data_IF_880316106001
#
_entry.id   IF_880316106001
#
_cell.length_a   1.000
_cell.length_b   1.000
_cell.length_c   1.000
_cell.angle_alpha   90.00
_cell.angle_beta   90.00
_cell.angle_gamma   90.00
#
_symmetry.space_group_name_H-M   'P 1'
#
loop_
_entity.id
_entity.type
_entity.pdbx_description
1 polymer ?
#
# COMPACT_ATOMS: atom_id res chain seq x y z
N UNK A 1 10.38 -24.03 -6.20
CA UNK A 1 10.35 -22.89 -6.72
C UNK A 1 11.72 -23.05 -8.22
N UNK A 2 11.17 -23.48 -9.36
CA UNK A 2 12.27 -23.79 -10.33
C UNK A 2 12.14 -23.14 -11.85
N UNK A 3 11.87 -21.45 -11.40
CA UNK A 3 11.11 -21.22 -13.22
C UNK A 3 12.90 -19.88 -13.63
N UNK A 4 13.45 -19.49 -12.75
CA UNK A 4 13.83 -18.49 -13.07
C UNK A 4 14.97 -18.40 -14.32
N UNK A 5 15.60 -19.80 -14.53
CA UNK A 5 16.68 -19.42 -15.24
C UNK A 5 16.76 -20.17 -16.52
N UNK A 6 15.08 -20.31 -16.95
CA UNK A 6 14.83 -20.56 -18.74
C UNK A 6 15.06 -19.59 -19.66
N UNK A 7 14.81 -18.25 -19.58
CA UNK A 7 14.85 -17.51 -20.10
C UNK A 7 16.31 -16.99 -21.27
N UNK A 8 17.13 -16.54 -20.10
CA UNK A 8 18.54 -16.57 -20.79
C UNK A 8 19.16 -17.80 -21.68
N UNK A 9 18.85 -18.85 -21.87
CA UNK A 9 18.89 -19.99 -22.21
C UNK A 9 18.33 -19.99 -23.66
N UNK A 10 17.03 -19.50 -23.38
CA UNK A 10 16.09 -19.61 -24.37
C UNK A 10 16.30 -18.62 -25.78
N UNK A 11 16.51 -17.59 -25.50
CA UNK A 11 17.32 -15.99 -26.22
C UNK A 11 18.96 -16.95 -27.17
N UNK A 12 19.64 -17.49 -26.25
CA UNK A 12 20.68 -18.41 -27.15
C UNK A 12 20.37 -18.98 -28.39
N UNK A 13 19.39 -20.00 -27.74
CA UNK A 13 18.30 -21.17 -28.48
C UNK A 13 18.05 -20.78 -29.60
N UNK A 14 17.26 -19.73 -29.80
CA UNK A 14 16.63 -19.04 -30.67
C UNK A 14 17.72 -18.92 -31.83
N UNK A 15 18.65 -17.88 -31.38
CA UNK A 15 20.10 -17.74 -32.41
C UNK A 15 21.07 -18.44 -33.03
N UNK A 16 20.35 -19.78 -32.48
CA UNK A 16 21.07 -21.68 -32.86
C UNK A 16 20.38 -21.71 -34.16
N UNK A 17 18.79 -21.61 -33.81
CA UNK A 17 17.95 -22.33 -34.29
C UNK A 17 17.90 -21.49 -36.07
N UNK A 18 17.81 -19.87 -36.07
CA UNK A 18 18.26 -19.08 -36.88
C UNK A 18 19.88 -19.37 -37.93
N UNK A 19 20.79 -19.86 -36.74
CA UNK A 19 21.97 -20.07 -37.51
C UNK A 19 22.24 -21.41 -38.27
N UNK A 20 21.06 -22.17 -37.50
CA UNK A 20 20.91 -23.84 -38.33
C UNK A 20 19.94 -23.38 -39.53
N UNK A 21 19.21 -22.55 -40.20
CA UNK A 21 18.30 -22.54 -40.98
C UNK A 21 16.81 -22.74 -40.69
N UNK A 22 16.54 -23.07 -40.01
CA UNK A 22 15.48 -23.31 -38.95
C UNK A 22 14.74 -22.37 -38.18
N UNK A 23 14.43 -21.76 -39.30
CA UNK A 23 13.84 -20.08 -39.17
C UNK A 23 12.16 -20.19 -38.53
N UNK A 24 11.43 -21.56 -39.25
CA UNK A 24 10.56 -21.83 -38.19
C UNK A 24 9.88 -22.02 -37.24
N UNK A 25 10.88 -23.22 -36.87
CA UNK A 25 11.32 -23.11 -35.21
C UNK A 25 11.78 -22.07 -34.15
N UNK A 26 12.43 -21.65 -34.61
CA UNK A 26 13.13 -19.98 -34.11
C UNK A 26 12.16 -19.01 -33.90
N UNK A 27 10.66 -18.78 -35.07
CA UNK A 27 9.87 -17.90 -34.75
C UNK A 27 8.89 -18.17 -33.81
N UNK A 28 8.34 -19.62 -33.45
CA UNK A 28 7.68 -20.28 -32.62
C UNK A 28 8.46 -20.04 -31.38
N UNK A 29 9.40 -20.36 -31.33
CA UNK A 29 10.18 -20.05 -30.00
C UNK A 29 10.24 -18.74 -29.36
N UNK A 30 10.43 -17.88 -30.48
CA UNK A 30 10.77 -16.28 -30.04
C UNK A 30 9.27 -15.76 -29.84
N UNK A 31 7.79 -16.51 -30.06
CA UNK A 31 6.59 -15.81 -29.93
C UNK A 31 6.66 -16.39 -27.93
N UNK A 32 6.82 -17.61 -28.21
CA UNK A 32 6.78 -18.34 -26.97
C UNK A 32 7.61 -17.13 -25.39
N UNK A 33 8.91 -16.84 -26.35
CA UNK A 33 9.31 -16.26 -25.06
C UNK A 33 8.69 -14.92 -25.01
N UNK A 34 8.38 -14.39 -26.00
CA UNK A 34 7.46 -13.10 -26.08
C UNK A 34 6.42 -12.90 -25.23
N UNK A 35 5.66 -14.07 -25.50
CA UNK A 35 4.39 -14.51 -24.22
C UNK A 35 4.96 -14.66 -22.82
N UNK A 36 5.72 -15.01 -22.75
CA UNK A 36 6.42 -15.58 -21.47
C UNK A 36 6.66 -14.10 -20.53
N UNK A 37 7.66 -13.54 -21.83
CA UNK A 37 8.03 -11.99 -20.88
C UNK A 37 6.74 -11.05 -20.65
N UNK A 38 5.53 -10.76 -21.61
CA UNK A 38 4.37 -10.32 -21.21
C UNK A 38 3.47 -10.86 -19.69
N UNK A 39 4.03 -11.69 -19.62
CA UNK A 39 3.44 -12.79 -18.03
C UNK A 39 3.98 -11.85 -17.50
N UNK A 40 5.41 -12.15 -17.12
CA UNK A 40 6.22 -11.76 -16.42
C UNK A 40 6.56 -10.28 -16.24
N UNK A 41 5.88 -9.63 -17.09
CA UNK A 41 6.15 -8.10 -16.57
C UNK A 41 4.65 -7.73 -15.86
N UNK A 42 3.36 -8.23 -16.61
CA UNK A 42 2.50 -8.18 -15.91
C UNK A 42 2.25 -8.56 -14.49
N UNK A 43 2.89 -9.71 -14.36
CA UNK A 43 3.07 -10.21 -12.99
C UNK A 43 3.88 -8.91 -12.21
N UNK A 44 4.65 -8.67 -12.71
CA UNK A 44 5.58 -7.52 -11.94
C UNK A 44 4.97 -6.41 -11.51
N UNK A 45 4.38 -5.73 -12.44
CA UNK A 45 3.67 -4.79 -12.67
C UNK A 45 2.28 -4.58 -11.60
N UNK A 46 1.79 -5.63 -11.91
CA UNK A 46 0.70 -6.16 -10.62
C UNK A 46 1.38 -6.22 -9.27
N UNK A 47 2.63 -6.84 -8.77
CA UNK A 47 3.09 -6.97 -7.68
C UNK A 47 3.24 -5.94 -7.09
N UNK A 48 4.38 -4.75 -8.09
CA UNK A 48 4.66 -3.61 -7.43
C UNK A 48 3.17 -2.60 -7.39
N UNK A 49 2.40 -2.71 -7.68
CA UNK A 49 0.92 -2.03 -7.09
C UNK A 49 0.52 -2.26 -6.12
N UNK A 50 0.80 -3.42 -5.75
CA UNK A 50 0.03 -4.06 -4.56
C UNK A 50 1.37 -3.67 -2.96
N UNK A 51 2.95 -4.24 -3.53
CA UNK A 51 3.17 -3.24 -2.37
C UNK A 51 3.06 -1.48 -2.03
N UNK A 52 3.17 -0.95 -3.42
CA UNK A 52 2.26 0.31 -3.38
C UNK A 52 1.49 0.56 -2.22
N UNK A 53 0.39 -0.02 -2.43
CA UNK A 53 -0.73 0.00 -2.03
C UNK A 53 -0.70 -0.07 -0.18
N UNK A 54 0.35 -1.24 0.24
CA UNK A 54 0.46 -1.72 1.36
C UNK A 54 1.55 -0.21 2.12
N UNK A 55 2.22 -0.48 1.01
CA UNK A 55 3.55 1.00 1.92
C UNK A 55 2.71 2.61 2.10
N UNK A 56 0.90 2.80 1.38
CA UNK A 56 0.23 3.73 1.44
C UNK A 56 -0.28 3.58 2.75
N UNK A 57 -0.68 2.40 2.84
CA UNK A 57 -1.59 1.91 4.03
C UNK A 57 -0.64 2.11 5.03
N UNK A 58 0.84 1.70 5.17
CA UNK A 58 1.63 1.92 6.37
C UNK A 58 1.90 3.09 6.53
N UNK A 59 2.02 3.94 5.57
CA UNK A 59 2.17 5.69 5.96
C UNK A 59 1.48 6.08 6.43
N UNK A 60 -0.09 5.90 6.04
CA UNK A 60 -0.77 6.51 6.69
C UNK A 60 -1.42 6.15 8.37
N UNK A 61 -1.14 4.61 8.90
CA UNK A 61 -1.32 3.93 10.25
C UNK A 61 0.17 4.65 10.95
N UNK A 62 1.03 5.28 10.37
CA UNK A 62 2.28 5.83 11.07
C UNK A 62 2.05 7.76 11.42
N UNK A 63 1.14 7.82 11.11
CA UNK A 63 0.29 9.22 11.32
C UNK A 63 -1.01 9.14 12.01
N UNK A 64 -1.39 7.97 12.29
CA UNK A 64 -2.84 7.61 13.39
C UNK A 64 -2.41 8.05 14.79
N UNK A 65 -3.27 8.73 15.01
CA UNK A 65 -3.00 9.14 17.23
C UNK A 65 -4.36 8.36 17.83
N UNK A 66 -4.16 7.65 18.39
CA UNK A 66 -5.79 7.45 19.13
C UNK A 66 -5.71 8.02 20.72
N UNK A 67 -6.80 8.66 20.74
CA UNK A 67 -6.68 9.22 21.96
C UNK A 67 -7.27 9.21 23.14
N UNK A 68 -7.61 7.77 23.03
CA UNK A 68 -8.45 6.99 24.10
C UNK A 68 -9.74 6.50 23.89
N UNK A 69 -11.03 7.59 22.90
CA UNK A 69 -11.94 7.38 22.10
C UNK A 69 -12.16 7.12 20.67
N UNK A 70 -11.15 8.12 19.95
CA UNK A 70 -11.02 8.63 18.62
C UNK A 70 -9.90 8.39 18.15
N UNK A 71 -9.75 8.36 16.83
CA UNK A 71 -8.32 8.28 15.91
C UNK A 71 -8.01 10.08 15.57
N UNK A 72 -7.14 10.52 14.95
CA UNK A 72 -6.89 11.57 14.75
C UNK A 72 -5.68 11.38 13.39
N UNK A 73 -5.60 11.81 12.82
CA UNK A 73 -4.48 11.75 11.74
C UNK A 73 -3.44 13.45 12.09
N UNK A 74 -2.71 12.87 12.67
CA UNK A 74 -1.37 14.06 12.55
C UNK A 74 -0.44 14.55 12.08
N UNK A 75 -0.52 15.12 10.29
CA UNK A 75 0.68 14.93 9.85
C UNK A 75 1.40 16.33 10.07
N UNK A 76 2.68 16.65 9.44
CA UNK A 76 3.56 17.90 9.70
C UNK A 76 3.05 18.70 10.13
N UNK A 77 2.26 19.19 9.03
CA UNK A 77 1.17 20.59 9.02
C UNK A 77 -0.10 20.82 9.67
N UNK A 78 -0.93 19.43 9.81
CA UNK A 78 -2.68 19.54 9.77
C UNK A 78 -2.57 18.28 10.61
N UNK A 79 -3.61 18.46 11.73
CA UNK A 79 -4.16 17.35 12.35
C UNK A 79 -5.39 17.21 12.02
N UNK A 80 -5.88 16.33 11.52
CA UNK A 80 -7.26 16.00 10.98
C UNK A 80 -7.86 14.75 11.72
N UNK A 81 -9.19 15.38 11.76
CA UNK A 81 -10.19 13.92 12.40
C UNK A 81 -11.34 14.81 12.83
N UNK A 82 -12.47 14.63 14.24
CA UNK A 82 -11.74 13.05 14.58
C UNK A 82 -12.49 11.99 13.68
N UNK A 83 -12.01 10.39 13.82
CA UNK A 83 -12.43 9.55 12.83
C UNK A 83 -13.24 8.29 14.13
N UNK A 84 -13.78 7.50 13.35
CA UNK A 84 -14.78 6.51 14.42
C UNK A 84 -13.86 5.43 14.64
N UNK A 85 -13.63 4.96 16.22
CA UNK A 85 -12.62 3.71 16.62
C UNK A 85 -13.38 2.67 15.79
N UNK A 86 -14.82 2.86 15.79
CA UNK A 86 -15.28 1.47 15.66
C UNK A 86 -15.42 0.95 14.01
N UNK A 87 -15.23 1.92 13.55
CA UNK A 87 -15.97 1.81 12.14
C UNK A 87 -14.13 1.45 11.61
N UNK A 88 -13.10 1.70 12.07
CA UNK A 88 -11.95 2.25 11.39
C UNK A 88 -11.37 0.25 12.02
N UNK A 89 -11.36 0.16 13.08
CA UNK A 89 -10.52 -1.13 13.97
C UNK A 89 -11.27 -2.88 13.19
N UNK A 90 -12.79 -2.62 13.17
CA UNK A 90 -13.86 -3.60 12.61
C UNK A 90 -13.02 -3.33 10.67
N UNK A 91 -13.46 -2.79 10.02
CA UNK A 91 -13.29 -2.63 8.90
C UNK A 91 -12.29 -1.78 8.16
N UNK A 92 -11.68 -1.12 8.51
CA UNK A 92 -10.05 -0.23 8.36
C UNK A 92 -10.72 1.16 7.79
N UNK A 93 -12.14 1.40 7.83
CA UNK A 93 -12.90 2.57 6.89
C UNK A 93 -12.47 3.75 8.17
N UNK A 94 -11.98 5.15 7.19
CA UNK A 94 -12.00 6.15 8.36
C UNK A 94 -13.32 6.69 7.82
N UNK A 95 -14.08 6.28 8.60
CA UNK A 95 -15.40 7.78 8.76
C UNK A 95 -14.88 8.99 9.83
N UNK A 96 -15.51 9.87 9.49
CA UNK A 96 -15.55 11.16 10.03
C UNK A 96 -16.34 11.95 10.94
N UNK A 97 -16.19 11.42 12.53
CA UNK A 97 -17.27 11.96 13.23
C UNK A 97 -17.50 13.39 12.90
N UNK A 98 -18.94 13.01 13.22
CA UNK A 98 -19.84 14.66 12.67
C UNK A 98 -20.07 15.29 14.22
N UNK A 99 -19.96 16.56 14.39
CA UNK A 99 -19.91 17.24 15.85
C UNK A 99 -21.20 17.40 15.67
N UNK A 100 -21.57 17.44 17.71
CA UNK A 100 -22.72 17.58 17.83
C UNK A 100 -22.74 18.29 19.30
N UNK A 101 -23.41 19.23 19.59
CA UNK A 101 -23.21 19.95 20.68
C UNK A 101 -22.55 19.63 21.77
N UNK A 102 -22.96 17.91 22.67
CA UNK A 102 -22.64 17.23 23.97
C UNK A 102 -21.48 16.07 23.27
N UNK A 103 -21.18 15.71 21.78
CA UNK A 103 -20.77 14.27 21.50
C UNK A 103 -20.50 14.77 20.25
N UNK A 104 -19.87 13.41 19.66
CA UNK A 104 -18.98 12.94 18.50
C UNK A 104 -19.97 11.75 18.37
N UNK A 105 -20.57 12.16 17.17
CA UNK A 105 -21.06 11.04 16.18
C UNK A 105 -21.02 10.03 15.20
N UNK A 106 -20.95 9.21 14.83
CA UNK A 106 -20.45 8.56 13.32
C UNK A 106 -21.94 8.33 12.93
N UNK A 107 -22.35 9.09 11.62
CA UNK A 107 -23.02 8.43 10.67
C UNK A 107 -23.01 6.93 10.18
N UNK A 108 -21.62 6.40 10.11
CA UNK A 108 -21.81 4.91 9.69
C UNK A 108 -22.48 3.92 10.37
N UNK A 109 -22.29 3.84 11.79
CA UNK A 109 -22.35 2.83 12.88
C UNK A 109 -22.94 3.82 13.94
N UNK A 110 -23.38 4.67 13.96
CA UNK A 110 -24.76 5.34 15.00
C UNK A 110 -23.56 5.65 16.39
N UNK A 111 -22.32 5.06 16.66
CA UNK A 111 -21.19 5.40 17.79
C UNK A 111 -21.45 6.76 18.55
N UNK A 112 -21.53 6.78 19.37
CA UNK A 112 -20.90 8.10 20.52
C UNK A 112 -19.93 8.20 20.65
N UNK A 113 -19.59 9.40 20.68
CA UNK A 113 -17.65 9.62 21.71
C UNK A 113 -18.24 10.59 22.32
N UNK A 114 -17.29 10.64 23.69
CA UNK A 114 -17.34 11.88 24.32
C UNK A 114 -16.85 13.36 23.90
N UNK A 115 -17.11 14.46 24.19
CA UNK A 115 -16.34 15.76 23.59
C UNK A 115 -15.72 15.46 24.86
N UNK A 116 -14.12 15.62 24.63
CA UNK A 116 -13.03 15.57 26.30
C UNK A 116 -13.30 17.28 26.52
N UNK A 117 -13.41 17.43 27.57
CA UNK A 117 -13.56 19.12 28.26
C UNK A 117 -12.24 19.72 27.42
N UNK A 118 -11.83 20.84 26.99
CA UNK A 118 -10.90 21.23 27.03
C UNK A 118 -9.91 21.60 28.13
N UNK A 119 -9.84 20.88 28.62
CA UNK A 119 -8.90 21.35 30.23
C UNK A 119 -7.77 20.40 30.89
N UNK A 120 -6.42 20.32 30.13
CA UNK A 120 -5.72 20.04 30.42
C UNK A 120 -4.91 18.08 29.78
N UNK A 121 -5.15 18.17 28.58
CA UNK A 121 -4.44 17.06 27.96
C UNK A 121 -2.88 17.75 28.10
N UNK A 122 -2.24 17.21 28.77
CA UNK A 122 -0.57 17.22 28.44
C UNK A 122 -0.60 16.54 27.03
N UNK A 123 -0.47 17.12 26.43
CA UNK A 123 0.32 16.28 24.73
C UNK A 123 2.07 16.13 24.85
N UNK A 124 2.05 15.00 25.68
CA UNK A 124 3.48 14.41 25.71
C UNK A 124 3.68 14.32 24.23
N UNK A 125 4.31 15.92 23.79
CA UNK A 125 4.82 15.86 22.14
C UNK A 125 6.31 14.70 22.28
N UNK A 126 5.36 13.83 21.28
CA UNK A 126 6.33 12.26 21.40
C UNK A 126 7.72 13.31 19.99
N UNK A 127 8.49 12.65 20.88
CA UNK A 127 9.89 12.99 19.98
C UNK A 127 9.59 13.15 18.34
N UNK A 128 9.74 13.94 17.53
CA UNK A 128 9.79 14.33 16.86
C UNK A 128 10.13 12.95 15.50
N UNK A 129 9.47 11.92 15.02
CA UNK A 129 9.74 10.78 14.48
C UNK A 129 10.77 11.24 13.31
N UNK A 130 12.00 10.92 13.08
CA UNK A 130 12.54 10.85 12.42
C UNK A 130 11.91 10.33 10.78
N UNK A 131 11.68 11.20 9.89
CA UNK A 131 10.77 10.21 8.36
C UNK A 131 12.01 9.38 7.84
N UNK A 132 11.24 8.15 7.94
CA UNK A 132 11.92 7.03 7.76
C UNK A 132 12.08 6.94 6.46
N UNK A 133 13.29 6.89 5.34
CA UNK A 133 13.51 7.23 3.94
C UNK A 133 12.35 6.39 3.61
N UNK A 134 11.23 6.64 2.43
CA UNK A 134 10.68 5.66 1.96
C UNK A 134 10.67 4.72 2.08
N UNK A 135 10.13 3.03 1.57
CA UNK A 135 10.90 1.98 1.31
C UNK A 135 11.24 1.87 0.04
N UNK A 136 12.94 2.21 -0.16
CA UNK A 136 13.55 1.90 -1.31
C UNK A 136 13.19 0.33 -1.93
N UNK A 137 12.03 -0.16 -2.15
CA UNK A 137 12.01 -1.26 -2.46
C UNK A 137 12.82 -1.38 -4.23
N UNK A 138 12.67 -0.78 -4.95
CA UNK A 138 13.19 -0.63 -6.32
C UNK A 138 13.76 0.19 -6.62
N UNK A 139 15.06 0.00 -7.18
CA UNK A 139 16.54 0.79 -7.59
C UNK A 139 16.08 0.82 -9.32
#
# INVERSE_FOLDING_TARGET
MKKRSIHATNFRKVLELFRDERGQEAEKLLKIIQEDYLELYNENKELRSQIKEVADILDLAECMEFDGQKYWIDEETEKTGPYCQVCYDKDGVLIRLQEREKHWECYSCENLFVKIPTGNIIHKSRPKKESKPPLRLFS
#
